data_IF_353528590794
#
_entry.id   IF_353528590794
#
_cell.length_a   1.000
_cell.length_b   1.000
_cell.length_c   1.000
_cell.angle_alpha   90.00
_cell.angle_beta   90.00
_cell.angle_gamma   90.00
#
_symmetry.space_group_name_H-M   'P 1'
#
loop_
_entity.id
_entity.type
_entity.pdbx_description
1 polymer ?
#
# COMPACT_ATOMS: atom_id res chain seq x y z
N UNK A 1 -12.75 -9.49 -15.85
CA UNK A 1 -13.63 -8.33 -15.80
C UNK A 1 -13.27 -6.98 -16.34
N UNK A 2 -14.31 -6.34 -16.67
CA UNK A 2 -13.69 -5.20 -17.60
C UNK A 2 -13.44 -4.22 -16.98
N UNK A 3 -12.15 -3.13 -17.38
CA UNK A 3 -12.14 -1.91 -16.95
C UNK A 3 -12.69 -0.98 -17.58
N UNK A 4 -13.20 -0.39 -16.21
CA UNK A 4 -13.81 0.80 -16.65
C UNK A 4 -12.99 2.25 -16.89
N UNK A 5 -12.17 2.24 -16.13
CA UNK A 5 -10.73 3.44 -15.75
C UNK A 5 -10.35 3.65 -14.87
N UNK A 6 -9.20 4.74 -14.81
CA UNK A 6 -8.23 5.28 -13.97
C UNK A 6 -8.57 6.90 -14.19
N UNK A 7 -9.33 7.26 -12.52
CA UNK A 7 -9.03 9.11 -12.31
C UNK A 7 -7.87 9.05 -11.19
N UNK A 8 -7.73 10.73 -11.32
CA UNK A 8 -7.05 10.88 -10.45
C UNK A 8 -8.21 11.60 -9.33
N UNK A 9 -7.56 11.03 -7.79
CA UNK A 9 -8.70 11.22 -6.83
C UNK A 9 -7.54 12.45 -6.03
N UNK A 10 -8.51 13.36 -5.12
CA UNK A 10 -8.34 14.22 -4.28
C UNK A 10 -7.80 13.91 -2.59
N UNK A 11 -8.73 12.39 -2.47
CA UNK A 11 -8.15 12.17 -1.55
C UNK A 11 -8.50 10.49 -1.10
N UNK A 12 -7.40 9.76 -0.03
CA UNK A 12 -7.27 7.98 -0.21
C UNK A 12 -8.43 7.66 -0.01
N UNK A 13 -9.70 8.02 0.30
CA UNK A 13 -10.73 7.39 0.86
C UNK A 13 -11.73 8.02 0.32
N UNK A 14 -13.11 7.29 0.45
CA UNK A 14 -14.78 7.20 0.75
C UNK A 14 -15.25 6.88 -0.11
N UNK A 15 -16.54 5.97 0.03
CA UNK A 15 -17.56 6.26 -1.16
C UNK A 15 -17.69 7.29 -2.24
N UNK A 16 -17.87 8.31 -1.41
CA UNK A 16 -18.48 9.46 -2.39
C UNK A 16 -17.21 10.00 -3.50
N UNK A 17 -15.79 9.41 -3.03
CA UNK A 17 -14.98 9.41 -3.80
C UNK A 17 -14.79 8.89 -4.97
N UNK A 18 -15.20 7.78 -4.51
CA UNK A 18 -15.41 6.16 -5.91
C UNK A 18 -16.08 6.44 -6.64
N UNK A 19 -17.62 7.16 -6.18
CA UNK A 19 -18.61 7.35 -7.11
C UNK A 19 -18.54 8.39 -7.85
N UNK A 20 -17.82 9.55 -7.41
CA UNK A 20 -17.64 10.91 -8.24
C UNK A 20 -16.44 10.12 -9.03
N UNK A 21 -15.37 9.55 -9.22
CA UNK A 21 -14.52 8.83 -9.94
C UNK A 21 -15.48 7.85 -11.21
N UNK A 22 -16.63 7.97 -10.77
CA UNK A 22 -17.21 6.75 -11.52
C UNK A 22 -18.19 7.43 -12.24
N UNK A 23 -18.95 8.69 -12.10
CA UNK A 23 -19.06 9.84 -12.72
C UNK A 23 -18.21 10.51 -13.57
N UNK A 24 -17.06 10.72 -13.40
CA UNK A 24 -16.22 11.18 -14.33
C UNK A 24 -16.11 10.41 -15.54
N UNK A 25 -16.16 9.10 -14.95
CA UNK A 25 -15.40 8.16 -16.19
C UNK A 25 -17.26 8.29 -17.47
N UNK A 26 -17.85 8.48 -17.21
CA UNK A 26 -19.35 8.60 -17.78
C UNK A 26 -19.30 9.46 -18.73
N UNK A 27 -18.42 10.58 -18.50
CA UNK A 27 -18.64 12.04 -19.39
C UNK A 27 -17.58 11.60 -20.50
N UNK A 28 -17.91 11.41 -21.64
CA UNK A 28 -16.95 11.39 -22.73
C UNK A 28 -15.95 12.54 -22.83
N UNK A 29 -14.63 12.65 -22.93
CA UNK A 29 -13.72 13.87 -22.40
C UNK A 29 -13.11 13.29 -23.78
N UNK A 30 -13.53 14.10 -24.92
CA UNK A 30 -12.80 14.28 -25.98
C UNK A 30 -11.04 14.48 -26.48
N UNK A 31 -10.59 15.59 -25.09
CA UNK A 31 -9.13 15.46 -25.11
C UNK A 31 -8.87 15.05 -23.84
N UNK A 32 -8.74 13.94 -23.04
CA UNK A 32 -8.31 12.85 -21.85
C UNK A 32 -8.62 11.75 -22.78
N UNK A 33 -6.73 11.31 -23.23
CA UNK A 33 -6.77 9.52 -23.86
C UNK A 33 -6.63 8.44 -23.32
N UNK A 34 -6.12 8.92 -21.52
CA UNK A 34 -5.93 8.12 -20.38
C UNK A 34 -7.41 7.69 -20.04
N UNK A 35 -8.61 8.77 -19.57
CA UNK A 35 -9.68 8.89 -19.30
C UNK A 35 -10.64 7.51 -20.61
N UNK A 36 -9.82 7.79 -21.94
CA UNK A 36 -10.17 7.02 -22.88
C UNK A 36 -9.99 5.63 -22.88
N UNK A 37 -9.29 4.94 -21.87
CA UNK A 37 -9.09 3.83 -21.89
C UNK A 37 -10.61 2.40 -22.31
N UNK A 38 -9.91 2.94 -23.32
CA UNK A 38 -11.39 2.00 -24.13
C UNK A 38 -12.05 0.83 -23.21
N UNK A 39 -13.22 0.50 -23.00
CA UNK A 39 -13.50 -0.43 -21.88
C UNK A 39 -12.61 -1.87 -22.07
N UNK A 40 -11.65 -2.59 -21.22
CA UNK A 40 -11.31 -3.48 -22.07
C UNK A 40 -11.56 -4.81 -21.07
N UNK A 41 -11.50 -5.94 -21.23
CA UNK A 41 -11.51 -7.06 -20.64
C UNK A 41 -10.07 -7.14 -20.10
N UNK A 42 -10.11 -7.25 -18.69
CA UNK A 42 -9.00 -7.47 -18.20
C UNK A 42 -8.68 -8.54 -17.13
N UNK A 43 -7.39 -8.88 -16.83
CA UNK A 43 -7.69 -9.67 -15.38
C UNK A 43 -6.56 -8.87 -14.25
N UNK A 44 -7.33 -9.02 -13.14
CA UNK A 44 -6.61 -8.54 -11.81
C UNK A 44 -5.99 -9.81 -10.99
N UNK A 45 -4.64 -9.45 -11.01
CA UNK A 45 -3.94 -10.49 -10.34
C UNK A 45 -3.41 -9.86 -8.87
N UNK A 46 -3.63 -10.59 -8.16
CA UNK A 46 -3.89 -10.00 -6.31
C UNK A 46 -2.32 -10.44 -5.74
N UNK A 47 -1.48 -10.38 -5.21
CA UNK A 47 -0.83 -10.95 -4.42
C UNK A 47 -0.23 -10.33 -3.47
N UNK A 48 0.50 -10.35 -1.97
CA UNK A 48 1.02 -10.15 -0.98
C UNK A 48 1.29 -8.52 -1.12
N UNK A 49 2.30 -8.44 -2.64
CA UNK A 49 3.18 -7.77 -2.80
C UNK A 49 2.21 -6.08 -3.68
N UNK A 50 0.85 -7.17 -4.49
CA UNK A 50 0.34 -5.70 -5.38
C UNK A 50 -0.79 -6.44 -6.12
N UNK A 51 -0.95 -5.21 -6.86
CA UNK A 51 -2.25 -6.06 -7.50
C UNK A 51 -1.62 -5.15 -8.84
N UNK A 52 -2.03 -6.25 -9.82
CA UNK A 52 -1.38 -6.05 -11.34
C UNK A 52 -2.88 -6.15 -12.62
N UNK A 53 -2.89 -5.27 -13.42
CA UNK A 53 -4.14 -4.97 -14.05
C UNK A 53 -3.23 -5.32 -15.29
N UNK A 54 -4.04 -6.57 -15.96
CA UNK A 54 -3.52 -7.15 -17.22
C UNK A 54 -4.52 -6.95 -18.83
N UNK A 55 -4.19 -6.19 -19.90
CA UNK A 55 -4.97 -6.83 -20.80
C UNK A 55 -5.11 -8.29 -21.11
N UNK A 56 -6.50 -8.59 -21.20
CA UNK A 56 -7.08 -9.92 -21.30
C UNK A 56 -6.50 -10.61 -22.34
N UNK A 57 -6.28 -9.86 -23.68
CA UNK A 57 -5.87 -10.55 -24.91
C UNK A 57 -4.56 -10.65 -25.28
N UNK A 58 -3.65 -9.54 -25.17
CA UNK A 58 -2.36 -9.40 -24.94
C UNK A 58 -1.55 -9.76 -24.03
N UNK A 59 -1.70 -9.38 -22.81
CA UNK A 59 -1.46 -9.88 -21.24
C UNK A 59 -0.57 -8.70 -20.97
N UNK A 60 -0.55 -7.69 -21.88
CA UNK A 60 0.36 -6.30 -21.70
C UNK A 60 0.11 -6.25 -20.44
N UNK A 61 0.54 -5.79 -19.35
CA UNK A 61 0.89 -5.05 -17.66
C UNK A 61 0.56 -3.53 -18.15
N UNK A 62 -1.29 -2.96 -17.60
CA UNK A 62 -1.63 -2.10 -18.15
C UNK A 62 -1.19 -0.97 -16.56
N UNK A 63 -1.42 -1.68 -15.18
CA UNK A 63 -1.01 -1.20 -14.18
C UNK A 63 -0.54 -1.97 -13.05
N UNK A 64 0.24 -1.83 -12.10
CA UNK A 64 1.05 -2.15 -10.96
C UNK A 64 0.92 -1.22 -10.01
N UNK A 65 0.04 -2.12 -9.15
CA UNK A 65 0.16 -0.80 -7.58
C UNK A 65 0.43 -2.02 -6.36
N UNK A 66 1.36 -1.30 -5.86
CA UNK A 66 2.04 -2.08 -4.21
C UNK A 66 1.18 -2.04 -3.81
N UNK A 67 0.64 -3.12 -2.98
CA UNK A 67 -0.71 -3.33 -2.11
C UNK A 67 -0.34 -2.18 -0.49
N UNK A 68 0.59 -1.77 -0.75
CA UNK A 68 0.75 -0.55 0.81
C UNK A 68 0.81 0.51 0.49
N UNK A 69 0.29 0.63 -0.75
CA UNK A 69 -0.16 2.08 -0.98
C UNK A 69 -2.01 2.58 -0.96
N UNK A 70 -2.02 0.88 -1.63
CA UNK A 70 -3.78 0.88 -1.69
C UNK A 70 -4.38 1.06 -0.09
N UNK A 71 -5.13 1.68 -0.42
CA UNK A 71 -5.95 2.80 0.90
C UNK A 71 -6.96 2.72 0.89
N UNK A 72 -8.02 2.50 0.46
CA UNK A 72 -9.58 1.82 0.20
C UNK A 72 -9.89 0.89 -1.16
N UNK A 73 -10.96 0.05 -0.90
CA UNK A 73 -11.94 -0.51 -1.55
C UNK A 73 -13.01 -0.56 -1.15
N UNK A 74 -14.01 -0.41 -1.96
CA UNK A 74 -15.68 -0.75 -2.46
C UNK A 74 -15.84 -1.06 -3.54
N UNK A 75 -17.45 -1.51 -3.40
CA UNK A 75 -18.56 -1.22 -4.25
C UNK A 75 -19.10 -0.31 -4.55
N UNK A 76 -19.38 0.41 -5.76
CA UNK A 76 -20.57 1.47 -6.02
C UNK A 76 -21.73 0.89 -4.88
N UNK A 77 -22.37 2.25 -4.07
CA UNK A 77 -23.95 1.70 -3.96
C UNK A 77 -24.47 2.09 -4.77
N UNK A 78 -24.28 2.96 -5.98
CA UNK A 78 -25.35 3.15 -7.14
C UNK A 78 -24.93 2.46 -8.18
N UNK A 79 -24.54 0.81 -8.46
CA UNK A 79 -24.26 0.20 -9.07
C UNK A 79 -23.43 -1.14 -8.63
N UNK A 80 -24.18 -2.15 -7.86
CA UNK A 80 -23.54 -3.57 -7.18
C UNK A 80 -22.42 -4.16 -8.13
N UNK A 81 -22.84 -4.10 -9.39
CA UNK A 81 -21.67 -4.68 -10.66
C UNK A 81 -20.54 -3.56 -10.57
N UNK A 82 -20.26 -2.23 -10.14
CA UNK A 82 -18.87 -1.77 -10.09
C UNK A 82 -18.15 -1.92 -9.00
N UNK A 83 -17.32 -1.81 -9.11
CA UNK A 83 -16.44 -1.77 -7.83
C UNK A 83 -15.12 -1.25 -8.44
N UNK A 84 -14.12 -0.41 -7.38
CA UNK A 84 -12.91 0.21 -7.28
C UNK A 84 -11.64 0.03 -6.02
N UNK A 85 -10.75 0.36 -6.25
CA UNK A 85 -9.64 0.76 -5.28
C UNK A 85 -8.61 1.95 -5.28
N UNK A 86 -8.58 2.96 -4.38
CA UNK A 86 -7.65 3.57 -4.78
C UNK A 86 -6.37 3.47 -4.08
N UNK A 87 -5.28 3.44 -4.94
CA UNK A 87 -4.29 3.71 -4.61
C UNK A 87 -3.10 5.09 -4.50
N UNK A 88 -1.70 5.16 -3.82
CA UNK A 88 -1.09 6.66 -3.80
C UNK A 88 -0.30 5.85 -4.95
N UNK A 89 -0.16 6.99 -5.78
CA UNK A 89 0.95 6.92 -6.99
C UNK A 89 2.51 6.98 -5.89
N UNK A 90 3.28 5.87 -6.83
CA UNK A 90 4.34 5.82 -6.09
C UNK A 90 5.25 6.71 -6.67
N UNK A 91 5.33 7.71 -7.16
CA UNK A 91 6.27 8.46 -7.25
C UNK A 91 5.94 10.20 -7.25
N UNK A 92 3.92 10.04 -6.83
CA UNK A 92 3.75 11.37 -6.88
C UNK A 92 2.85 11.55 -5.77
N UNK A 93 2.42 13.13 -4.99
CA UNK A 93 1.66 12.49 -3.97
C UNK A 93 0.47 12.92 -4.67
N UNK A 94 -0.48 12.32 -5.14
CA UNK A 94 -1.49 11.68 -5.96
C UNK A 94 -2.00 10.03 -5.87
N UNK A 95 -3.40 10.33 -5.44
CA UNK A 95 -4.33 9.37 -5.45
C UNK A 95 -4.88 9.26 -6.55
N UNK A 96 -4.80 7.50 -7.09
CA UNK A 96 -5.80 6.84 -8.45
C UNK A 96 -6.41 5.70 -7.66
N UNK A 97 -8.03 6.09 -8.43
CA UNK A 97 -9.25 5.39 -8.44
C UNK A 97 -9.42 4.70 -9.52
N UNK A 98 -9.08 2.90 -9.40
CA UNK A 98 -8.80 2.35 -10.56
C UNK A 98 -10.45 1.28 -10.66
N UNK A 99 -11.42 1.81 -11.28
CA UNK A 99 -12.63 1.26 -11.40
C UNK A 99 -13.09 0.18 -12.51
N UNK A 100 -13.32 -0.35 -12.20
CA UNK A 100 -14.08 -1.79 -12.71
C UNK A 100 -15.41 -2.44 -12.58
N UNK A 101 -15.73 -3.18 -13.92
CA UNK A 101 -16.94 -3.71 -13.78
C UNK A 101 -16.88 -4.96 -13.91
N UNK A 102 -17.97 -5.94 -12.91
CA UNK A 102 -18.16 -7.35 -12.68
C UNK A 102 -19.01 -7.56 -12.30
N UNK A 103 -20.29 -8.41 -13.20
CA UNK A 103 -21.43 -9.18 -12.88
C UNK A 103 -21.74 -9.84 -11.94
N UNK A 104 -20.43 -10.67 -11.70
CA UNK A 104 -20.68 -11.43 -10.64
C UNK A 104 -19.84 -11.72 -9.59
N UNK A 105 -18.46 -11.38 -9.72
CA UNK A 105 -17.47 -11.07 -8.87
C UNK A 105 -17.75 -10.01 -7.75
N UNK A 106 -17.72 -9.17 -8.26
CA UNK A 106 -17.47 -7.69 -7.59
C UNK A 106 -17.48 -7.45 -6.32
N UNK A 107 -18.38 -7.87 -5.21
CA UNK A 107 -17.89 -8.22 -4.01
C UNK A 107 -17.29 -9.20 -3.10
N UNK A 108 -16.75 -9.96 -4.20
CA UNK A 108 -16.01 -11.10 -3.76
C UNK A 108 -14.16 -10.17 -3.89
N UNK A 109 -14.02 -9.82 -5.19
CA UNK A 109 -12.91 -9.57 -5.42
C UNK A 109 -13.05 -8.39 -4.37
N UNK A 110 -13.52 -7.01 -4.02
CA UNK A 110 -13.45 -5.96 -2.94
C UNK A 110 -13.05 -6.93 -1.33
N UNK A 111 -13.32 -7.88 -1.26
CA UNK A 111 -13.72 -8.64 -0.18
C UNK A 111 -11.82 -8.85 -0.51
N UNK A 112 -11.39 -9.82 -1.45
CA UNK A 112 -10.38 -10.26 -1.52
C UNK A 112 -9.23 -8.83 -1.20
N UNK A 113 -9.34 -7.94 -2.15
CA UNK A 113 -8.23 -7.10 -1.93
C UNK A 113 -8.56 -6.25 -0.83
N UNK A 114 -9.53 -6.10 0.17
CA UNK A 114 -9.37 -5.52 1.42
C UNK A 114 -8.72 -6.11 2.40
N UNK A 115 -9.27 -7.91 2.18
CA UNK A 115 -8.13 -8.78 3.04
C UNK A 115 -6.73 -8.71 2.98
N UNK A 116 -6.21 -8.24 1.79
CA UNK A 116 -4.84 -8.48 1.12
C UNK A 116 -4.03 -7.08 2.06
N UNK A 117 -4.71 -5.77 1.70
CA UNK A 117 -4.40 -4.72 2.08
C UNK A 117 -4.22 -4.87 3.50
N UNK A 118 -5.07 -4.94 4.02
CA UNK A 118 -5.16 -4.87 5.74
C UNK A 118 -4.34 -5.61 6.09
N UNK A 119 -3.80 -7.30 5.64
CA UNK A 119 -2.90 -7.96 5.88
C UNK A 119 -1.24 -7.30 5.80
N UNK A 120 -1.45 -6.78 4.59
CA UNK A 120 0.13 -6.11 4.79
C UNK A 120 0.57 -4.70 5.45
N UNK A 121 -0.92 -3.80 5.63
CA UNK A 121 -1.08 -2.50 6.33
C UNK A 121 -0.64 -3.18 8.09
N UNK A 122 -0.93 -4.54 8.46
CA UNK A 122 -0.67 -5.15 10.26
C UNK A 122 0.88 -5.42 9.56
N UNK A 123 1.34 -6.16 8.42
CA UNK A 123 2.76 -6.71 8.45
C UNK A 123 3.80 -5.49 8.81
N UNK A 124 3.40 -4.49 7.82
CA UNK A 124 4.37 -3.20 7.72
C UNK A 124 4.18 -2.80 9.22
N UNK A 125 3.39 -2.29 10.20
CA UNK A 125 3.30 -1.79 11.30
C UNK A 125 3.90 -2.59 12.21
N UNK A 126 3.72 -3.86 11.93
CA UNK A 126 4.58 -4.96 13.23
C UNK A 126 6.06 -4.48 12.83
N UNK A 127 6.41 -4.60 11.66
CA UNK A 127 7.84 -4.92 11.08
C UNK A 127 8.42 -3.42 11.56
N UNK A 128 7.55 -2.23 11.17
CA UNK A 128 8.44 -0.82 11.58
C UNK A 128 8.32 -0.99 13.20
N UNK A 129 7.74 -1.04 13.58
CA UNK A 129 7.97 -1.35 15.49
C UNK A 129 8.59 -2.02 16.08
N UNK A 130 9.20 -3.56 15.49
CA UNK A 130 10.67 -3.97 15.27
C UNK A 130 11.65 -3.39 14.86
N UNK A 131 11.59 -2.71 13.94
CA UNK A 131 12.95 -2.01 13.32
C UNK A 131 13.32 -0.67 14.47
N UNK A 132 12.04 0.05 14.74
CA UNK A 132 12.73 0.62 16.04
C UNK A 132 13.07 0.32 17.46
N UNK A 133 12.66 -0.68 18.06
CA UNK A 133 13.19 -1.81 18.70
C UNK A 133 14.35 -2.25 18.57
N UNK A 134 15.27 -2.94 17.66
CA UNK A 134 16.22 -2.84 17.34
C UNK A 134 16.84 -1.99 17.50
N UNK A 135 16.61 -0.55 16.78
CA UNK A 135 17.29 0.50 16.49
C UNK A 135 17.45 0.72 18.07
N UNK A 136 16.81 0.84 19.21
CA UNK A 136 17.15 1.39 20.57
C UNK A 136 17.91 0.70 21.38
N UNK A 137 17.54 -1.05 21.12
CA UNK A 137 18.38 -1.84 21.64
C UNK A 137 19.58 -1.42 21.01
N UNK A 138 19.90 -1.72 19.47
CA UNK A 138 21.43 -1.11 19.06
C UNK A 138 22.19 -0.24 19.92
N UNK A 139 21.59 1.11 19.90
CA UNK A 139 22.16 2.06 20.64
C UNK A 139 22.26 2.36 22.26
N UNK A 140 21.26 1.05 23.28
CA UNK A 140 21.85 0.76 24.47
C UNK A 140 23.29 -0.07 24.49
N UNK A 141 23.22 -1.24 23.42
CA UNK A 141 24.15 -2.09 23.78
C UNK A 141 25.34 -1.27 23.44
N UNK A 142 25.53 -0.25 22.50
CA UNK A 142 26.55 0.50 22.29
C UNK A 142 27.33 1.77 23.79
N UNK A 143 26.33 1.97 24.30
CA UNK A 143 26.29 2.56 25.81
C UNK A 143 26.91 1.79 26.60
N UNK A 144 26.37 0.58 26.89
CA UNK A 144 26.88 -0.65 27.76
C UNK A 144 28.11 -0.70 27.45
N UNK A 145 28.56 -1.22 26.53
CA UNK A 145 29.36 -1.31 26.32
C UNK A 145 30.74 -0.40 26.18
N UNK A 146 30.67 0.57 26.24
CA UNK A 146 31.63 2.12 26.41
C UNK A 146 31.70 1.86 28.00
N UNK A 147 30.55 1.86 28.58
CA UNK A 147 30.43 1.67 30.43
C UNK A 147 31.12 0.73 31.10
N UNK A 148 31.03 -0.47 30.29
CA UNK A 148 31.78 -1.98 30.25
C UNK A 148 33.54 -1.60 30.35
N UNK A 149 33.72 -1.08 29.19
CA UNK A 149 35.13 -0.85 29.24
C UNK A 149 35.79 -0.06 30.14
N UNK A 150 35.15 1.31 30.05
CA UNK A 150 35.47 2.02 31.26
C UNK A 150 35.22 1.18 33.14
N UNK A 151 34.44 0.46 33.40
CA UNK A 151 34.49 -0.35 34.30
C UNK A 151 35.44 -1.31 34.28
N UNK A 152 35.82 -1.71 33.50
CA UNK A 152 36.99 -2.90 33.49
C UNK A 152 38.38 -2.13 33.57
N UNK A 153 39.00 -0.83 32.73
CA UNK A 153 39.91 -0.16 33.16
C UNK A 153 39.59 0.80 35.05
N UNK A 154 38.48 0.75 35.71
CA UNK A 154 38.66 1.11 36.52
C UNK A 154 38.75 0.03 37.86
N UNK A 155 38.84 -1.33 37.19
CA UNK A 155 38.72 -2.50 38.07
C UNK A 155 40.28 -2.92 38.30
N UNK A 156 40.53 -2.80 36.94
CA UNK A 156 42.22 -3.02 36.54
C UNK A 156 42.77 -1.90 37.24
N UNK A 157 43.05 -1.45 37.58
CA UNK A 157 44.05 -0.42 38.33
C UNK A 157 44.10 -0.94 39.66
N UNK A 158 45.28 -1.21 40.18
CA UNK A 158 45.49 -1.72 41.47
C UNK A 158 45.32 -0.91 42.86
N UNK A 159 44.83 -1.64 43.72
CA UNK A 159 44.91 -0.76 44.99
C UNK A 159 45.87 -0.94 45.80
N UNK A 160 47.13 0.66 45.27
CA UNK A 160 48.30 0.52 46.11
C UNK A 160 48.06 1.21 47.05
N UNK A 161 47.11 0.09 48.41
CA UNK A 161 46.33 1.19 49.20
C UNK A 161 46.87 -0.52 50.28
N UNK A 162 47.85 -1.68 50.33
CA UNK A 162 47.93 -2.10 51.63
C UNK A 162 49.59 -2.59 51.71
N UNK A 163 50.32 -0.79 51.68
CA UNK A 163 51.52 -1.34 52.31
C UNK A 163 51.60 0.03 53.02
N UNK A 164 51.38 0.03 54.42
CA UNK A 164 51.64 0.98 54.98
C UNK A 164 51.88 0.09 56.33
#
# INVERSE_FOLDING_TARGET
>A
TQFVGRVEVVRPSGFEILEEAARSLKVPDKFNSEKAAKRSKVNIFLTLSGIDILENKTKFLLYSCPLSTVSFCAVLRSSPKVFGFIAQHPAADMYHCYLFQSQKFAPVLVSLIGDAFRATKKEHNVRAGRDLVVEALRHKNKVLQRENEELKRRVARPHIYEAM
#
